data_IF_883682256438
#
_entry.id   IF_883682256438
#
_cell.length_a   1.000
_cell.length_b   1.000
_cell.length_c   1.000
_cell.angle_alpha   90.00
_cell.angle_beta   90.00
_cell.angle_gamma   90.00
#
_symmetry.space_group_name_H-M   'P 1'
#
loop_
_entity.id
_entity.type
_entity.pdbx_description
1 polymer ?
#
# COMPACT_ATOMS: atom_id res chain seq x y z
N UNK A 1 -50.81 19.16 -55.23
CA UNK A 1 -50.43 19.19 -53.91
C UNK A 1 -50.77 19.22 -52.20
N UNK A 2 -51.54 17.97 -52.27
CA UNK A 2 -52.88 17.65 -51.33
C UNK A 2 -52.34 16.29 -50.75
N UNK A 3 -51.96 15.03 -51.30
CA UNK A 3 -52.03 14.00 -50.99
C UNK A 3 -50.33 14.06 -50.08
N UNK A 4 -49.47 14.21 -50.38
CA UNK A 4 -48.49 14.21 -49.37
C UNK A 4 -48.60 14.88 -47.45
N UNK A 5 -49.24 15.79 -47.66
CA UNK A 5 -49.38 17.08 -46.66
C UNK A 5 -50.31 16.38 -45.77
N UNK A 6 -51.58 15.74 -46.31
CA UNK A 6 -52.42 14.89 -45.81
C UNK A 6 -52.06 13.50 -45.18
N UNK A 7 -50.86 12.83 -45.97
CA UNK A 7 -50.26 11.92 -45.45
C UNK A 7 -49.34 12.15 -44.26
N UNK A 8 -48.66 13.30 -44.32
CA UNK A 8 -47.68 14.17 -43.03
C UNK A 8 -48.92 14.52 -41.67
N UNK A 9 -49.81 14.70 -42.30
CA UNK A 9 -50.70 15.54 -40.90
C UNK A 9 -51.27 14.14 -39.69
N UNK A 10 -51.58 12.85 -41.05
CA UNK A 10 -51.98 11.89 -40.59
C UNK A 10 -51.07 11.29 -39.21
N UNK A 11 -49.44 11.04 -39.97
CA UNK A 11 -48.33 10.92 -39.24
C UNK A 11 -48.64 11.47 -37.92
N UNK A 12 -48.55 12.51 -38.27
CA UNK A 12 -48.24 13.71 -36.78
C UNK A 12 -49.37 13.21 -35.64
N UNK A 13 -50.74 13.40 -36.41
CA UNK A 13 -51.63 12.77 -35.33
C UNK A 13 -52.17 11.29 -34.85
N UNK A 14 -51.21 10.53 -35.15
CA UNK A 14 -51.16 9.13 -34.75
C UNK A 14 -50.24 9.42 -34.01
N UNK A 15 -49.00 10.19 -34.30
CA UNK A 15 -47.60 10.10 -33.38
C UNK A 15 -48.31 11.00 -32.36
N UNK A 16 -48.61 12.10 -32.09
CA UNK A 16 -49.44 12.93 -30.66
C UNK A 16 -50.35 11.39 -29.91
N UNK A 17 -51.29 10.70 -30.69
CA UNK A 17 -52.17 10.18 -29.92
C UNK A 17 -51.30 9.08 -28.88
N UNK A 18 -50.03 8.37 -29.83
CA UNK A 18 -49.34 7.52 -29.04
C UNK A 18 -48.48 8.57 -27.78
N UNK A 19 -48.23 9.49 -28.10
CA UNK A 19 -47.78 10.38 -26.80
C UNK A 19 -48.58 10.59 -25.69
N UNK A 20 -49.77 10.87 -26.17
CA UNK A 20 -50.76 11.07 -25.33
C UNK A 20 -51.21 9.94 -24.08
N UNK A 21 -51.26 8.17 -24.76
CA UNK A 21 -51.60 7.17 -24.52
C UNK A 21 -50.59 7.17 -23.05
N UNK A 22 -48.90 6.81 -23.91
CA UNK A 22 -47.95 7.01 -23.12
C UNK A 22 -47.50 7.73 -21.86
N UNK A 23 -47.97 9.00 -22.25
CA UNK A 23 -48.59 9.71 -21.08
C UNK A 23 -49.37 9.72 -20.15
N UNK A 24 -50.50 9.16 -20.40
CA UNK A 24 -51.14 8.91 -19.37
C UNK A 24 -51.29 7.19 -18.78
N UNK A 25 -50.57 6.06 -19.89
CA UNK A 25 -49.87 4.87 -18.65
C UNK A 25 -48.77 5.13 -17.82
N UNK A 26 -48.08 6.48 -18.14
CA UNK A 26 -47.02 7.18 -17.01
C UNK A 26 -47.99 7.38 -15.77
N UNK A 27 -49.16 7.88 -16.12
CA UNK A 27 -49.73 8.84 -14.69
C UNK A 27 -50.15 7.71 -13.88
N UNK A 28 -50.91 6.68 -14.73
CA UNK A 28 -51.23 5.32 -13.82
C UNK A 28 -50.31 4.48 -13.49
N UNK A 29 -49.20 4.97 -13.13
CA UNK A 29 -47.82 4.22 -12.95
C UNK A 29 -47.29 3.16 -12.77
N UNK A 30 -47.67 2.51 -14.41
CA UNK A 30 -47.52 1.38 -15.02
C UNK A 30 -46.26 1.18 -15.52
N UNK A 31 -45.41 2.54 -15.83
CA UNK A 31 -44.35 2.42 -16.62
C UNK A 31 -43.31 3.32 -15.48
N UNK A 32 -42.44 2.44 -14.93
CA UNK A 32 -41.45 3.22 -13.78
C UNK A 32 -40.22 3.48 -14.68
N UNK A 33 -40.32 4.71 -15.30
CA UNK A 33 -39.07 5.59 -16.11
C UNK A 33 -38.88 6.69 -15.61
N UNK A 34 -37.93 7.08 -15.31
CA UNK A 34 -37.34 8.24 -14.64
C UNK A 34 -37.41 9.03 -15.33
N UNK A 35 -38.35 10.86 -15.31
CA UNK A 35 -38.35 11.15 -15.65
C UNK A 35 -37.64 12.46 -16.73
N UNK A 36 -36.03 12.13 -16.56
CA UNK A 36 -35.16 12.42 -16.96
C UNK A 36 -35.52 12.26 -19.05
N UNK A 37 -35.77 11.07 -18.74
CA UNK A 37 -36.23 10.43 -20.61
C UNK A 37 -37.34 11.01 -21.47
N UNK A 38 -38.17 11.99 -20.67
CA UNK A 38 -38.92 11.99 -21.18
C UNK A 38 -39.42 13.08 -22.95
N UNK A 39 -38.06 14.00 -22.30
CA UNK A 39 -37.80 15.30 -23.29
C UNK A 39 -37.30 14.53 -24.42
N UNK A 40 -36.44 13.21 -24.75
CA UNK A 40 -35.82 12.67 -25.67
C UNK A 40 -36.91 11.28 -26.47
N UNK A 41 -38.00 11.53 -25.87
CA UNK A 41 -38.78 10.77 -26.87
C UNK A 41 -39.77 11.60 -27.37
N UNK A 42 -40.20 13.01 -27.19
CA UNK A 42 -40.84 14.08 -28.40
C UNK A 42 -39.80 14.58 -29.13
N UNK A 43 -38.50 14.27 -29.24
CA UNK A 43 -37.46 15.12 -30.37
C UNK A 43 -37.50 13.89 -31.67
N UNK A 44 -37.86 13.20 -31.05
CA UNK A 44 -37.17 11.61 -32.59
C UNK A 44 -38.94 10.73 -32.67
N UNK A 45 -39.68 11.11 -33.52
CA UNK A 45 -41.20 10.30 -34.22
C UNK A 45 -40.86 9.56 -34.28
N UNK A 46 -39.66 8.73 -34.70
CA UNK A 46 -39.88 7.15 -34.60
C UNK A 46 -38.73 6.17 -33.84
N UNK A 47 -37.86 6.79 -33.25
CA UNK A 47 -37.16 5.56 -32.55
C UNK A 47 -36.98 5.91 -30.85
N UNK A 48 -38.07 6.57 -30.31
CA UNK A 48 -38.28 6.75 -29.13
C UNK A 48 -39.09 5.45 -28.66
N UNK A 49 -40.40 5.26 -29.41
CA UNK A 49 -41.46 3.80 -29.01
C UNK A 49 -40.01 2.46 -29.19
N UNK A 50 -39.78 2.84 -29.90
CA UNK A 50 -38.81 1.47 -30.50
C UNK A 50 -37.87 0.99 -29.65
N UNK A 51 -36.71 2.28 -28.90
CA UNK A 51 -35.92 2.22 -27.82
C UNK A 51 -36.90 1.55 -26.59
N UNK A 52 -37.34 1.94 -26.12
CA UNK A 52 -38.93 1.35 -25.19
C UNK A 52 -39.46 -0.02 -25.14
N UNK A 53 -39.44 -0.27 -26.64
CA UNK A 53 -39.76 -1.48 -26.62
C UNK A 53 -38.40 -2.52 -26.79
N UNK A 54 -37.48 -2.35 -27.01
CA UNK A 54 -36.51 -2.66 -26.96
C UNK A 54 -35.86 -2.99 -25.77
N UNK A 55 -36.07 -1.86 -24.86
CA UNK A 55 -35.85 -2.05 -23.73
C UNK A 55 -36.76 -3.17 -22.26
N UNK A 56 -37.80 -3.26 -23.37
CA UNK A 56 -38.92 -4.19 -22.39
C UNK A 56 -38.60 -5.73 -23.17
N UNK A 57 -38.40 -5.60 -24.20
CA UNK A 57 -37.75 -6.85 -24.94
C UNK A 57 -37.11 -7.40 -24.43
N UNK A 58 -35.78 -6.70 -24.22
CA UNK A 58 -34.59 -7.44 -23.38
C UNK A 58 -34.95 -7.67 -21.83
N UNK A 59 -35.69 -7.07 -21.32
CA UNK A 59 -35.96 -7.16 -19.84
C UNK A 59 -36.97 -8.77 -19.94
N UNK A 60 -37.90 -9.02 -20.69
CA UNK A 60 -38.37 -10.15 -20.87
C UNK A 60 -37.67 -11.49 -21.40
N UNK A 61 -36.84 -11.16 -22.29
CA UNK A 61 -35.98 -12.30 -23.02
C UNK A 61 -35.20 -12.83 -22.02
N UNK A 62 -34.40 -11.65 -21.36
CA UNK A 62 -33.08 -12.17 -20.54
C UNK A 62 -33.38 -12.73 -18.76
N UNK A 63 -34.63 -13.07 -18.83
CA UNK A 63 -35.06 -13.73 -17.07
C UNK A 63 -34.64 -15.18 -16.88
N UNK A 64 -33.32 -15.04 -17.40
CA UNK A 64 -32.46 -16.19 -16.97
C UNK A 64 -31.01 -16.42 -17.04
N UNK A 65 -30.43 -14.88 -17.45
CA UNK A 65 -28.85 -14.81 -17.28
C UNK A 65 -28.69 -13.48 -16.86
N UNK A 66 -27.87 -13.85 -15.04
CA UNK A 66 -27.69 -12.62 -14.51
C UNK A 66 -25.81 -12.39 -15.08
N UNK A 67 -25.54 -11.56 -15.84
CA UNK A 67 -24.01 -11.60 -16.07
C UNK A 67 -24.38 -9.73 -15.86
N UNK A 68 -23.82 -9.29 -14.61
CA UNK A 68 -23.02 -8.05 -13.66
C UNK A 68 -21.87 -7.64 -14.93
N UNK A 69 -22.38 -6.74 -15.88
CA UNK A 69 -21.50 -6.10 -16.39
C UNK A 69 -21.70 -5.01 -15.42
N UNK A 70 -20.26 -4.50 -14.49
CA UNK A 70 -19.81 -3.36 -13.79
C UNK A 70 -18.70 -2.54 -14.08
N UNK A 71 -18.74 -1.56 -14.91
CA UNK A 71 -17.58 -0.99 -14.82
C UNK A 71 -18.29 0.75 -15.21
N UNK A 72 -17.91 1.53 -13.98
CA UNK A 72 -18.22 2.93 -13.61
C UNK A 72 -19.81 3.23 -13.27
N UNK A 73 -19.62 4.50 -12.68
CA UNK A 73 -18.87 5.19 -11.96
C UNK A 73 -19.14 5.56 -10.33
N UNK A 74 -17.13 5.71 -9.73
CA UNK A 74 -16.88 6.34 -8.90
C UNK A 74 -17.61 7.52 -8.66
N UNK A 75 -18.23 7.65 -7.76
CA UNK A 75 -19.01 8.72 -6.61
C UNK A 75 -18.33 8.69 -5.07
N UNK A 76 -17.55 9.13 -4.76
CA UNK A 76 -16.64 9.63 -3.17
C UNK A 76 -17.77 10.34 -2.92
N UNK A 77 -17.95 10.30 -1.70
CA UNK A 77 -18.89 10.80 0.08
C UNK A 77 -20.25 10.68 -0.60
N UNK A 78 -20.87 9.48 0.46
CA UNK A 78 -20.76 10.60 1.67
C UNK A 78 -20.97 9.42 2.93
N UNK A 79 -21.09 9.96 3.97
CA UNK A 79 -21.39 9.01 5.40
C UNK A 79 -22.68 8.44 5.86
N UNK A 80 -23.00 7.55 6.22
CA UNK A 80 -24.04 6.96 6.72
C UNK A 80 -24.81 6.32 6.00
N UNK A 81 -24.68 5.13 5.77
CA UNK A 81 -26.13 4.20 5.51
C UNK A 81 -25.63 2.52 5.90
N UNK A 82 -26.06 2.42 6.85
CA UNK A 82 -25.77 1.04 7.50
C UNK A 82 -27.46 0.20 6.99
N UNK A 83 -27.19 -1.00 6.85
CA UNK A 83 -28.08 -2.15 6.22
C UNK A 83 -27.75 -2.58 4.98
N UNK A 84 -26.95 -3.38 4.74
CA UNK A 84 -26.23 -4.73 3.74
C UNK A 84 -27.05 -5.75 4.72
N UNK A 85 -28.27 -6.04 4.35
CA UNK A 85 -28.56 -7.07 4.52
C UNK A 85 -27.93 -8.15 3.61
N UNK A 86 -27.07 -9.27 4.39
CA UNK A 86 -26.21 -10.07 4.24
C UNK A 86 -27.30 -10.94 4.31
N UNK A 87 -27.77 -11.41 3.11
CA UNK A 87 -29.00 -12.84 2.68
C UNK A 87 -27.96 -13.87 3.43
N UNK A 88 -28.87 -14.73 4.08
CA UNK A 88 -28.65 -15.58 4.73
C UNK A 88 -27.73 -16.88 4.31
N UNK A 89 -26.60 -17.63 5.32
CA UNK A 89 -25.67 -18.55 4.51
C UNK A 89 -24.77 -18.88 6.05
N UNK A 90 -25.39 -19.60 6.53
CA UNK A 90 -25.38 -20.91 7.31
C UNK A 90 -24.20 -21.84 6.66
N UNK A 91 -23.00 -20.77 7.24
CA UNK A 91 -21.87 -21.95 7.09
C UNK A 91 -20.80 -21.56 8.38
N UNK A 92 -21.14 -21.21 9.41
CA UNK A 92 -19.79 -21.03 10.46
C UNK A 92 -18.98 -22.17 10.53
N UNK A 93 -19.34 -23.33 10.15
CA UNK A 93 -18.22 -24.44 10.48
C UNK A 93 -16.97 -24.60 10.09
N UNK A 94 -16.43 -23.90 9.72
CA UNK A 94 -15.41 -23.36 9.88
C UNK A 94 -14.06 -21.73 9.17
N UNK A 95 -14.39 -21.52 10.59
CA UNK A 95 -13.83 -20.22 11.10
C UNK A 95 -12.42 -20.42 10.74
N UNK A 96 -11.66 -20.68 9.33
CA UNK A 96 -10.00 -20.59 8.94
C UNK A 96 -9.46 -19.16 9.58
N UNK A 97 -8.19 -18.81 9.96
CA UNK A 97 -7.40 -17.77 9.69
C UNK A 97 -7.12 -17.37 8.36
N UNK A 98 -7.23 -15.74 7.85
CA UNK A 98 -7.55 -15.30 7.42
C UNK A 98 -6.11 -15.72 6.29
N UNK A 99 -5.12 -15.93 6.26
CA UNK A 99 -4.30 -16.53 5.79
C UNK A 99 -4.18 -17.60 5.41
N UNK A 100 -4.73 -18.68 5.93
CA UNK A 100 -5.48 -19.95 5.48
C UNK A 100 -6.87 -20.02 4.43
N UNK A 101 -7.53 -18.97 4.72
CA UNK A 101 -8.68 -18.35 3.67
C UNK A 101 -8.27 -18.07 2.19
N UNK A 102 -6.89 -16.96 2.16
CA UNK A 102 -6.52 -17.37 1.06
C UNK A 102 -5.78 -18.40 0.35
N UNK A 103 -5.39 -19.52 0.96
CA UNK A 103 -4.84 -20.24 0.66
C UNK A 103 -5.62 -21.59 0.01
N UNK A 104 -6.80 -21.95 1.00
CA UNK A 104 -7.21 -22.74 1.28
C UNK A 104 -9.12 -22.77 0.56
N UNK A 105 -9.40 -21.76 0.50
CA UNK A 105 -10.67 -21.40 0.18
C UNK A 105 -11.03 -21.18 -1.13
N UNK A 106 -12.81 -21.28 -1.44
CA UNK A 106 -13.62 -20.93 -2.98
C UNK A 106 -13.35 -19.75 -3.41
N UNK A 107 -12.96 -19.31 -4.97
CA UNK A 107 -12.45 -17.95 -5.41
C UNK A 107 -13.31 -16.91 -5.26
N UNK A 108 -14.54 -17.40 -5.03
CA UNK A 108 -15.86 -16.28 -4.58
C UNK A 108 -15.44 -15.96 -3.06
N UNK A 109 -15.31 -16.62 -2.27
CA UNK A 109 -15.06 -16.50 -1.27
C UNK A 109 -13.64 -15.56 -0.66
N UNK A 110 -12.61 -15.88 -1.56
CA UNK A 110 -11.49 -15.02 -1.35
C UNK A 110 -11.29 -13.77 -1.70
N UNK A 111 -12.59 -13.59 -2.94
CA UNK A 111 -12.59 -12.45 -3.45
C UNK A 111 -13.36 -11.17 -2.57
N UNK A 112 -14.40 -11.92 -2.03
CA UNK A 112 -15.45 -11.30 -0.87
C UNK A 112 -14.22 -10.46 0.17
N UNK A 113 -13.35 -11.59 0.89
CA UNK A 113 -12.17 -11.02 1.76
C UNK A 113 -11.30 -10.32 1.48
N UNK A 114 -10.86 -10.32 0.04
CA UNK A 114 -10.21 -9.15 -0.77
C UNK A 114 -10.75 -7.87 -0.71
N UNK A 115 -12.41 -7.85 -0.52
CA UNK A 115 -13.39 -6.62 -0.77
C UNK A 115 -13.21 -5.97 0.05
N UNK A 116 -13.50 -6.69 1.32
CA UNK A 116 -13.80 -6.62 2.98
C UNK A 116 -12.40 -5.66 3.31
N UNK A 117 -11.19 -6.19 3.07
CA UNK A 117 -9.71 -5.99 3.70
C UNK A 117 -9.82 -4.52 2.77
N UNK A 118 -10.17 -4.25 1.82
CA UNK A 118 -10.15 -3.23 0.93
C UNK A 118 -11.18 -1.97 1.66
N UNK A 119 -12.01 -2.80 2.32
CA UNK A 119 -13.02 -1.03 2.50
C UNK A 119 -12.76 -0.78 3.93
N UNK A 120 -12.26 -1.61 4.93
CA UNK A 120 -12.27 -1.44 6.21
C UNK A 120 -11.02 -0.50 6.22
N UNK A 121 -9.53 -1.24 6.43
CA UNK A 121 -8.33 -0.62 6.40
C UNK A 121 -7.57 -1.40 6.02
N UNK A 122 -6.25 -1.46 4.73
CA UNK A 122 -5.56 -2.17 4.12
C UNK A 122 -4.43 -2.32 4.49
N UNK A 123 -3.95 -1.26 5.13
CA UNK A 123 -2.85 -0.80 6.47
C UNK A 123 -2.57 -1.97 7.46
N UNK A 124 -3.59 -2.71 8.08
CA UNK A 124 -3.55 -3.58 8.91
C UNK A 124 -3.44 -4.82 8.64
N UNK A 125 -3.84 -5.03 7.28
CA UNK A 125 -3.24 -6.54 6.25
C UNK A 125 -2.27 -6.26 5.57
N UNK A 126 -1.38 -5.23 5.33
CA UNK A 126 -0.48 -5.60 4.62
C UNK A 126 0.59 -6.88 4.54
N UNK A 127 1.13 -7.61 5.50
CA UNK A 127 1.55 -8.79 5.29
C UNK A 127 0.57 -10.08 4.47
N UNK A 128 -0.79 -9.75 4.96
CA UNK A 128 -1.70 -10.54 3.73
C UNK A 128 -1.60 -10.27 2.40
N UNK A 129 -1.90 -9.07 1.90
CA UNK A 129 -1.69 -8.78 0.87
C UNK A 129 -0.34 -8.81 -0.09
N UNK A 130 0.19 -8.84 0.71
CA UNK A 130 2.07 -9.06 0.44
C UNK A 130 2.04 -10.54 -0.24
N UNK A 131 0.97 -11.60 1.15
CA UNK A 131 1.53 -13.22 0.15
C UNK A 131 0.26 -13.24 -0.78
N UNK A 132 -0.94 -11.95 -0.62
CA UNK A 132 -2.00 -12.32 -1.75
C UNK A 132 -0.91 -12.00 -3.32
N UNK A 133 -0.19 -11.48 -3.30
CA UNK A 133 0.59 -11.03 -4.78
C UNK A 133 0.68 -12.38 -5.16
N UNK A 134 1.44 -13.43 -4.47
CA UNK A 134 1.44 -14.90 -5.22
C UNK A 134 0.55 -15.54 -5.21
N UNK A 135 -0.66 -15.16 -4.70
CA UNK A 135 -2.18 -16.11 -5.25
C UNK A 135 -2.34 -16.55 -6.81
N UNK A 136 -2.68 -17.37 -7.42
CA UNK A 136 -3.12 -18.32 -8.06
C UNK A 136 -4.09 -17.30 -9.11
N UNK A 137 -5.32 -16.54 -8.16
CA UNK A 137 -6.54 -16.10 -8.60
C UNK A 137 -5.88 -14.66 -9.27
N UNK A 138 -6.14 -14.65 -10.82
CA UNK A 138 -5.68 -13.17 -11.02
C UNK A 138 -5.98 -11.80 -10.58
N UNK A 139 -7.55 -12.07 -10.21
CA UNK A 139 -8.14 -11.29 -9.46
C UNK A 139 -7.64 -10.61 -8.06
N UNK A 140 -7.34 -12.03 -7.28
CA UNK A 140 -6.51 -11.84 -6.07
C UNK A 140 -5.22 -10.83 -5.89
N UNK A 141 -4.63 -11.45 -7.39
CA UNK A 141 -3.08 -10.88 -7.41
C UNK A 141 -3.24 -8.85 -7.90
N UNK A 142 -4.44 -8.84 -8.51
CA UNK A 142 -4.66 -7.34 -8.51
C UNK A 142 -5.20 -6.71 -7.55
N UNK A 143 -6.02 -7.42 -7.04
CA UNK A 143 -6.77 -6.50 -5.75
C UNK A 143 -5.94 -6.27 -4.92
N UNK A 144 -4.64 -7.32 -4.84
CA UNK A 144 -3.78 -7.18 -3.32
C UNK A 144 -2.65 -6.15 -4.02
N UNK A 145 -2.23 -6.04 -5.21
CA UNK A 145 -1.58 -5.04 -5.70
C UNK A 145 -1.99 -3.77 -5.52
N UNK A 146 -3.36 -3.47 -5.92
CA UNK A 146 -4.09 -2.22 -6.16
C UNK A 146 -4.29 -1.32 -4.40
N UNK A 147 -4.50 -2.91 -3.80
CA UNK A 147 -4.17 -2.30 -2.00
C UNK A 147 -3.05 -1.91 -1.34
N UNK A 148 -1.96 -2.57 -2.06
CA UNK A 148 -0.83 -2.04 -1.90
C UNK A 148 -0.05 -0.92 -1.91
N UNK A 149 -0.38 -1.23 -3.50
CA UNK A 149 -0.07 0.60 -4.36
C UNK A 149 -0.88 1.57 -3.41
N UNK A 150 -1.95 1.74 -3.06
CA UNK A 150 -2.88 2.60 -2.58
C UNK A 150 -2.30 2.65 -0.96
N UNK A 151 -1.53 1.76 -0.09
CA UNK A 151 -0.83 1.79 1.12
C UNK A 151 0.46 2.42 1.02
N UNK A 152 0.93 2.45 0.06
CA UNK A 152 2.51 2.65 -0.29
C UNK A 152 2.43 4.87 -0.87
N UNK A 153 1.20 5.13 -1.39
CA UNK A 153 1.12 6.20 -1.97
C UNK A 153 0.28 6.99 -0.74
N UNK A 154 -0.24 6.13 0.60
CA UNK A 154 -0.28 6.96 1.81
C UNK A 154 0.40 6.98 2.78
N UNK A 155 1.72 6.14 2.65
CA UNK A 155 2.49 6.17 3.21
C UNK A 155 3.50 7.30 2.66
N UNK A 156 3.83 7.32 1.58
CA UNK A 156 4.57 8.15 0.90
C UNK A 156 4.03 9.68 1.05
N UNK A 157 2.77 10.07 0.80
CA UNK A 157 2.11 11.27 1.41
C UNK A 157 2.61 11.67 2.96
N UNK A 158 2.42 10.30 3.39
CA UNK A 158 2.60 11.04 5.16
C UNK A 158 3.90 11.33 5.19
N UNK A 159 5.00 10.57 4.63
CA UNK A 159 6.47 10.86 4.83
C UNK A 159 6.91 12.44 3.94
N UNK A 160 6.30 12.53 3.07
CA UNK A 160 6.54 13.79 2.22
C UNK A 160 5.99 15.13 3.17
N UNK A 161 4.66 14.66 3.76
CA UNK A 161 4.40 15.99 4.85
C UNK A 161 5.25 16.13 6.33
N UNK A 162 5.53 14.99 6.48
CA UNK A 162 6.68 15.02 7.60
C UNK A 162 7.97 15.86 7.35
N UNK A 163 9.01 15.17 5.89
CA UNK A 163 9.69 16.48 5.23
C UNK A 163 9.36 17.38 4.95
N UNK A 164 8.18 18.29 5.01
CA UNK A 164 8.14 19.77 4.52
C UNK A 164 7.85 20.35 5.70
N UNK A 165 7.04 19.85 6.85
CA UNK A 165 7.51 20.24 8.24
C UNK A 165 8.60 20.73 8.31
N UNK A 166 9.73 19.35 8.36
CA UNK A 166 10.96 19.92 8.28
C UNK A 166 11.67 20.92 7.84
N UNK A 167 11.76 20.62 6.66
CA UNK A 167 12.02 22.07 5.54
C UNK A 167 11.44 23.21 5.93
N UNK A 168 10.21 23.71 6.68
CA UNK A 168 9.82 24.61 7.26
C UNK A 168 10.59 25.29 8.51
N UNK A 169 11.38 24.01 9.67
CA UNK A 169 11.65 24.40 10.51
C UNK A 169 12.79 23.55 11.02
N UNK A 170 13.93 23.77 9.67
CA UNK A 170 15.19 23.66 9.32
C UNK A 170 16.25 23.49 10.96
N UNK A 171 15.60 24.53 12.18
CA UNK A 171 16.28 25.16 13.17
C UNK A 171 16.17 24.44 14.16
N UNK A 172 14.55 23.66 14.03
CA UNK A 172 13.82 22.55 15.46
C UNK A 172 14.47 21.17 15.24
N UNK A 173 15.11 21.01 16.31
CA UNK A 173 15.46 19.65 16.45
C UNK A 173 14.09 18.93 16.69
N UNK A 174 12.97 19.16 17.58
CA UNK A 174 11.90 18.43 17.19
C UNK A 174 10.90 18.08 15.68
N UNK A 175 11.18 18.88 15.11
CA UNK A 175 10.61 18.74 13.35
C UNK A 175 12.07 17.67 13.12
N UNK A 176 13.53 17.81 13.12
CA UNK A 176 13.89 16.90 12.35
C UNK A 176 14.20 15.65 13.30
N UNK A 177 13.82 15.01 14.72
CA UNK A 177 13.29 14.06 15.22
C UNK A 177 12.50 13.41 14.23
N UNK A 178 10.96 13.82 14.59
CA UNK A 178 9.93 13.84 13.76
C UNK A 178 9.96 12.85 12.43
N UNK A 179 11.18 13.37 11.48
CA UNK A 179 11.34 13.39 10.43
C UNK A 179 11.68 11.93 10.19
N UNK A 180 12.87 12.18 11.43
CA UNK A 180 14.10 10.97 11.18
C UNK A 180 13.33 9.93 11.56
N UNK A 181 12.45 9.69 13.12
CA UNK A 181 11.32 8.76 12.90
C UNK A 181 10.42 8.17 12.10
N UNK A 182 9.70 9.11 11.29
CA UNK A 182 8.95 8.81 10.21
C UNK A 182 9.26 8.34 8.81
N UNK A 183 11.03 8.83 8.77
CA UNK A 183 11.45 7.75 8.10
C UNK A 183 12.13 6.54 8.22
N UNK A 184 12.79 6.48 9.20
CA UNK A 184 12.75 5.14 10.51
C UNK A 184 11.76 3.58 10.35
N UNK A 185 10.23 4.76 10.52
CA UNK A 185 9.45 3.92 10.30
C UNK A 185 8.92 3.29 9.20
N UNK A 186 9.27 4.37 8.23
CA UNK A 186 8.86 3.88 6.62
C UNK A 186 10.05 3.13 6.05
N UNK A 187 11.73 2.87 6.53
CA UNK A 187 12.24 1.69 5.84
C UNK A 187 12.08 0.29 6.49
N UNK A 188 11.58 0.18 8.19
CA UNK A 188 10.83 -1.07 8.69
C UNK A 188 9.76 -1.52 8.29
N UNK A 189 8.10 -0.78 7.46
CA UNK A 189 7.43 -1.31 7.28
C UNK A 189 7.16 -1.07 5.92
N UNK A 190 7.96 -0.43 4.50
CA UNK A 190 7.32 -0.53 3.62
C UNK A 190 8.43 -1.64 2.87
N UNK A 191 7.53 -2.24 2.68
CA UNK A 191 7.70 -3.60 1.61
C UNK A 191 8.15 -3.38 -0.05
N UNK A 192 8.50 -2.02 -0.28
CA UNK A 192 9.37 -1.65 -1.10
C UNK A 192 10.17 -1.87 -1.08
N UNK A 193 11.09 -2.89 -2.39
CA UNK A 193 12.40 -3.64 -2.63
C UNK A 193 12.97 -2.69 -3.81
N UNK A 194 14.08 -2.06 -3.67
CA UNK A 194 14.79 -1.76 -5.00
C UNK A 194 15.25 -0.27 -4.93
N UNK A 195 14.88 0.79 -6.06
CA UNK A 195 15.19 2.10 -5.96
C UNK A 195 14.68 3.18 -4.93
N UNK A 196 13.59 2.70 -4.96
CA UNK A 196 12.90 3.60 -4.20
C UNK A 196 13.44 3.61 -2.74
N UNK A 197 13.64 2.55 -1.84
CA UNK A 197 14.21 2.27 -0.30
C UNK A 197 15.71 2.95 -0.32
N UNK A 198 16.39 2.76 -1.57
CA UNK A 198 17.54 3.53 -1.53
C UNK A 198 17.58 4.45 -1.85
N UNK A 199 16.85 5.41 -2.32
CA UNK A 199 16.68 6.42 -2.34
C UNK A 199 15.90 7.00 -0.68
N UNK A 200 15.23 6.57 -0.57
CA UNK A 200 14.72 6.74 1.25
C UNK A 200 16.11 6.95 2.16
N UNK A 201 16.65 5.76 2.18
CA UNK A 201 17.60 5.21 3.42
C UNK A 201 19.13 6.26 2.86
N UNK A 202 19.48 6.68 1.33
CA UNK A 202 20.15 7.84 1.47
C UNK A 202 19.66 9.17 2.10
N UNK A 203 18.55 9.37 1.84
CA UNK A 203 18.24 11.00 2.90
C UNK A 203 18.19 10.31 4.42
N UNK A 204 17.83 9.33 4.72
CA UNK A 204 18.25 8.88 6.18
C UNK A 204 19.42 8.80 6.62
N UNK A 205 20.38 8.38 5.72
CA UNK A 205 22.36 8.75 5.64
C UNK A 205 22.25 10.41 6.07
N UNK A 206 22.15 10.82 4.82
CA UNK A 206 21.90 12.29 5.54
C UNK A 206 21.61 13.32 6.21
N UNK A 207 20.15 12.63 6.58
CA UNK A 207 19.43 13.49 8.31
C UNK A 207 20.43 12.62 9.53
N UNK A 208 20.83 11.87 9.61
CA UNK A 208 21.92 11.16 10.82
C UNK A 208 23.14 12.10 10.34
N UNK A 209 23.67 12.36 9.21
CA UNK A 209 24.85 13.47 9.24
C UNK A 209 24.65 14.38 9.90
N UNK A 210 23.30 14.74 9.55
CA UNK A 210 23.34 16.56 9.61
C UNK A 210 23.36 16.28 11.37
N UNK A 211 21.67 15.47 12.14
CA UNK A 211 21.91 15.31 12.89
C UNK A 211 23.70 15.08 14.04
N UNK A 212 24.49 14.20 13.44
CA UNK A 212 25.83 14.67 14.20
C UNK A 212 26.37 15.59 14.26
N UNK A 213 26.07 16.53 13.10
CA UNK A 213 26.43 17.54 13.16
C UNK A 213 26.41 18.73 14.12
N UNK A 214 24.85 18.67 14.45
CA UNK A 214 24.55 19.36 15.82
C UNK A 214 24.96 18.05 17.14
N UNK A 215 24.15 17.57 17.45
CA UNK A 215 24.21 16.17 18.57
C UNK A 215 25.46 15.36 18.25
N UNK A 216 26.55 15.69 19.04
CA UNK A 216 27.37 15.07 18.69
C UNK A 216 27.35 13.49 19.59
N UNK A 217 26.59 12.63 19.45
CA UNK A 217 26.09 11.34 19.92
C UNK A 217 26.30 10.10 19.45
N UNK A 218 27.02 9.00 19.50
CA UNK A 218 27.92 7.80 19.51
C UNK A 218 26.45 6.93 18.94
N UNK A 219 25.58 7.31 19.01
CA UNK A 219 24.41 6.53 18.94
C UNK A 219 23.85 6.87 17.29
N UNK A 220 23.51 8.24 17.10
CA UNK A 220 23.62 8.67 15.49
C UNK A 220 24.87 8.04 14.63
N UNK A 221 26.15 8.18 15.39
CA UNK A 221 26.98 7.64 14.49
C UNK A 221 26.88 6.07 14.33
N UNK A 222 26.44 4.87 14.95
CA UNK A 222 26.36 4.08 15.40
C UNK A 222 25.56 3.70 14.05
N UNK A 223 23.89 4.36 14.11
CA UNK A 223 23.19 4.30 13.49
C UNK A 223 23.02 4.78 11.58
N UNK A 224 24.53 5.74 11.41
CA UNK A 224 24.45 6.24 10.51
C UNK A 224 25.42 5.23 9.71
N UNK A 225 26.54 4.62 10.51
CA UNK A 225 27.14 3.61 10.09
C UNK A 225 26.76 2.53 9.73
N UNK A 226 25.77 1.50 10.20
CA UNK A 226 24.93 0.86 9.87
C UNK A 226 24.21 0.87 8.22
N UNK A 227 23.42 2.42 8.46
CA UNK A 227 23.06 2.62 6.90
C UNK A 227 23.49 3.11 5.90
N UNK A 228 24.79 3.09 5.96
CA UNK A 228 26.22 3.42 4.89
C UNK A 228 26.61 2.20 4.48
N UNK A 229 27.01 1.09 5.64
CA UNK A 229 27.10 -0.26 5.14
C UNK A 229 25.84 -0.89 4.01
N UNK A 230 24.37 -0.79 4.78
CA UNK A 230 23.23 -1.47 3.92
C UNK A 230 23.09 -0.50 3.00
N UNK A 231 23.81 0.51 2.60
CA UNK A 231 24.12 1.11 1.10
C UNK A 231 25.06 0.79 0.70
N UNK A 232 25.71 0.00 1.02
CA UNK A 232 27.08 -0.54 0.29
C UNK A 232 28.26 0.29 0.23
N UNK A 233 27.94 1.34 0.76
CA UNK A 233 29.06 2.54 1.14
C UNK A 233 29.73 2.71 2.11
N UNK A 234 30.95 0.92 1.86
CA UNK A 234 31.74 0.67 2.95
C UNK A 234 32.84 1.72 3.70
N UNK A 235 33.27 2.56 2.35
CA UNK A 235 34.49 3.47 2.75
C UNK A 235 33.61 5.05 3.39
N UNK A 236 32.60 5.15 3.43
CA UNK A 236 32.02 6.05 4.12
C UNK A 236 31.79 5.74 5.40
N UNK A 237 31.65 4.29 5.53
CA UNK A 237 31.45 3.34 7.03
C UNK A 237 32.60 3.71 7.91
N UNK A 238 33.98 3.24 7.40
CA UNK A 238 35.33 3.37 7.78
C UNK A 238 35.30 4.89 8.13
N UNK A 239 35.36 6.23 7.58
CA UNK A 239 35.45 7.02 8.11
C UNK A 239 34.64 7.49 9.28
N UNK A 240 33.56 7.35 9.03
CA UNK A 240 32.56 7.45 10.13
C UNK A 240 33.04 6.81 11.40
N UNK A 241 33.09 4.87 11.43
CA UNK A 241 33.51 4.59 12.36
C UNK A 241 34.94 4.76 12.86
N UNK A 242 35.72 4.93 12.26
CA UNK A 242 37.29 5.75 13.03
C UNK A 242 37.04 6.97 13.31
N UNK A 243 36.27 7.76 12.78
CA UNK A 243 35.83 9.31 13.61
C UNK A 243 35.07 8.69 15.12
N UNK A 244 34.61 8.35 15.16
CA UNK A 244 34.04 7.85 16.23
C UNK A 244 35.15 7.07 17.42
N UNK A 245 35.63 6.26 16.61
CA UNK A 245 36.50 5.64 17.61
C UNK A 245 37.47 6.29 18.17
N UNK A 246 37.75 7.26 17.82
CA UNK A 246 38.49 8.36 18.26
C UNK A 246 37.64 9.42 19.20
N UNK A 247 36.56 9.44 18.62
CA UNK A 247 35.74 10.65 20.21
C UNK A 247 35.59 9.67 20.82
N UNK A 248 35.31 8.10 21.02
CA UNK A 248 34.80 7.72 22.15
C UNK A 248 35.32 6.26 21.90
N UNK A 249 36.55 6.24 22.30
CA UNK A 249 37.53 4.92 22.32
C UNK A 249 37.43 3.87 23.13
N UNK A 250 35.86 4.35 24.42
CA UNK A 250 35.26 3.16 25.91
C UNK A 250 34.01 3.07 25.22
N UNK A 251 33.23 3.06 23.92
CA UNK A 251 32.32 3.03 23.80
C UNK A 251 32.41 1.59 23.16
N UNK A 252 31.48 0.23 23.58
CA UNK A 252 31.91 -0.58 22.63
C UNK A 252 30.91 -0.85 21.55
N UNK A 253 29.67 -0.15 21.79
CA UNK A 253 28.49 -0.06 20.33
C UNK A 253 29.70 0.28 19.15
N UNK A 254 30.31 1.47 19.34
CA UNK A 254 31.28 1.48 18.49
C UNK A 254 32.18 0.66 17.48
N UNK A 255 32.66 -0.08 18.70
CA UNK A 255 34.17 -1.32 18.35
C UNK A 255 33.23 -2.46 17.51
N UNK A 256 31.92 -2.53 17.99
CA UNK A 256 31.01 -3.63 17.27
C UNK A 256 30.40 -3.12 16.20
N UNK A 257 30.61 -2.21 15.88
CA UNK A 257 30.31 -1.57 14.39
C UNK A 257 31.47 -1.60 13.43
N UNK A 258 32.58 -1.92 14.77
CA UNK A 258 34.02 -1.66 13.27
C UNK A 258 34.08 -3.63 13.14
N UNK A 259 33.60 -3.67 13.89
CA UNK A 259 34.03 -5.35 13.59
C UNK A 259 32.61 -5.99 13.10
N UNK A 260 31.45 -5.25 12.69
CA UNK A 260 30.56 -5.81 11.24
C UNK A 260 30.88 -4.81 9.99
N UNK A 261 31.81 -3.96 10.39
CA UNK A 261 32.47 -3.31 8.80
C UNK A 261 33.54 -4.71 8.15
N UNK A 262 34.31 -4.66 9.37
CA UNK A 262 35.28 -5.65 8.98
C UNK A 262 35.05 -6.83 7.93
N UNK A 263 33.70 -7.67 8.91
CA UNK A 263 33.62 -9.11 8.63
C UNK A 263 32.66 -8.97 7.52
N UNK A 264 31.84 -7.32 7.09
CA UNK A 264 31.21 -6.88 5.61
C UNK A 264 32.52 -7.54 4.13
N UNK A 265 33.55 -6.54 4.97
CA UNK A 265 34.34 -6.53 3.89
C UNK A 265 35.20 -8.24 3.79
N UNK A 266 35.07 -8.88 4.43
CA UNK A 266 35.39 -10.47 4.58
C UNK A 266 36.65 -10.35 4.86
N UNK A 267 37.45 -9.32 5.70
CA UNK A 267 38.85 -9.30 6.20
C UNK A 267 38.72 -9.47 7.59
N UNK A 268 39.28 -11.21 7.49
CA UNK A 268 39.35 -12.31 9.07
C UNK A 268 40.54 -11.57 9.55
N UNK A 269 41.44 -10.82 9.23
CA UNK A 269 42.73 -10.43 9.83
C UNK A 269 42.04 -9.09 10.74
N UNK A 270 41.63 -7.97 9.94
CA UNK A 270 41.45 -7.18 10.41
C UNK A 270 40.20 -7.64 11.61
N UNK A 271 39.34 -8.40 11.48
CA UNK A 271 38.68 -8.81 12.77
C UNK A 271 39.14 -9.40 13.45
N UNK A 272 40.27 -10.17 13.90
CA UNK A 272 40.85 -10.78 14.90
C UNK A 272 41.98 -9.75 15.50
N UNK A 273 42.54 -8.96 14.82
CA UNK A 273 42.98 -7.62 15.58
C UNK A 273 42.16 -6.74 16.54
N UNK A 274 40.82 -6.35 15.35
CA UNK A 274 40.02 -5.94 16.54
C UNK A 274 39.38 -6.33 17.91
N UNK A 275 39.08 -7.78 17.64
CA UNK A 275 38.83 -8.40 18.49
C UNK A 275 39.78 -8.73 19.78
N UNK A 276 41.02 -8.91 19.51
CA UNK A 276 42.32 -9.01 20.23
C UNK A 276 42.10 -7.75 21.23
N UNK A 277 41.65 -6.29 20.51
CA UNK A 277 41.87 -5.09 20.94
C UNK A 277 41.33 -4.73 22.20
N UNK A 278 39.58 -4.70 21.89
CA UNK A 278 38.69 -4.85 22.60
C UNK A 278 38.32 -5.57 23.93
N UNK A 279 39.21 -6.65 23.66
CA UNK A 279 40.11 -7.72 24.85
C UNK A 279 40.76 -7.00 25.58
N UNK A 280 41.70 -6.57 25.39
CA UNK A 280 43.03 -6.12 26.16
C UNK A 280 42.96 -5.09 26.55
N UNK A 281 41.99 -4.22 26.05
CA UNK A 281 41.78 -3.21 26.22
C UNK A 281 40.06 -3.05 27.65
N UNK A 282 40.09 -4.17 27.51
CA UNK A 282 39.05 -4.26 28.27
C UNK A 282 37.35 -3.50 28.21
N UNK A 283 37.22 -3.51 27.24
CA UNK A 283 36.50 -2.40 26.36
C UNK A 283 34.78 -3.06 27.04
N UNK A 284 33.92 -1.67 27.41
CA UNK A 284 32.85 -2.73 28.18
C UNK A 284 31.95 -3.02 26.93
N UNK A 285 31.32 -4.21 26.59
CA UNK A 285 30.38 -4.72 25.96
C UNK A 285 28.89 -5.10 26.62
N UNK A 286 27.79 -4.54 26.24
CA UNK A 286 26.83 -4.91 25.90
C UNK A 286 26.34 -6.64 26.37
N UNK A 287 25.45 -6.90 26.58
CA UNK A 287 25.49 -8.77 26.67
C UNK A 287 25.52 -9.40 25.33
N UNK A 288 24.47 -8.94 24.21
CA UNK A 288 25.01 -9.37 23.01
C UNK A 288 26.06 -8.90 22.37
N UNK A 289 26.90 -7.67 22.69
CA UNK A 289 27.89 -7.88 22.08
C UNK A 289 28.87 -8.49 23.08
N UNK A 290 29.27 -9.20 24.10
CA UNK A 290 29.84 -10.85 24.47
C UNK A 290 29.84 -11.68 24.03
N UNK A 291 28.78 -11.59 23.54
CA UNK A 291 28.11 -12.65 22.77
C UNK A 291 28.35 -12.81 21.64
N UNK A 292 29.08 -11.98 20.31
CA UNK A 292 29.25 -11.49 19.29
C UNK A 292 31.37 -11.81 19.67
N UNK A 293 31.55 -11.32 20.60
CA UNK A 293 32.99 -11.34 20.83
C UNK A 293 33.45 -12.56 21.26
N UNK A 294 32.96 -13.66 22.03
CA UNK A 294 32.62 -14.75 21.99
C UNK A 294 32.92 -16.11 20.52
N UNK A 295 31.79 -15.76 20.08
CA UNK A 295 31.71 -16.15 18.26
C UNK A 295 33.23 -15.98 17.60
N UNK A 296 33.94 -14.82 17.58
CA UNK A 296 35.06 -14.81 17.09
C UNK A 296 36.23 -14.74 18.15
N UNK A 297 36.05 -15.45 19.36
CA UNK A 297 36.97 -15.75 20.38
C UNK A 297 37.09 -17.20 20.28
N UNK A 298 35.85 -17.76 19.90
CA UNK A 298 35.63 -19.46 19.60
C UNK A 298 36.24 -20.00 18.61
N UNK A 299 36.75 -19.27 17.75
CA UNK A 299 37.41 -20.47 16.37
C UNK A 299 39.00 -20.82 17.09
N UNK A 300 39.80 -20.68 18.02
CA UNK A 300 41.02 -20.69 18.22
C UNK A 300 40.92 -21.96 19.27
N UNK A 301 40.23 -22.34 20.24
CA UNK A 301 39.67 -23.37 21.39
C UNK A 301 39.48 -24.62 20.42
N UNK A 302 38.90 -24.45 19.17
CA UNK A 302 38.81 -25.82 18.74
C UNK A 302 40.11 -26.72 17.74
N UNK A 303 41.28 -26.39 17.75
CA UNK A 303 42.41 -26.67 17.34
C UNK A 303 43.60 -26.91 18.15
N UNK A 304 43.07 -27.57 19.73
CA UNK A 304 44.29 -28.02 21.05
C UNK A 304 43.17 -28.76 21.87
N UNK A 305 42.72 -29.87 20.75
CA UNK A 305 42.42 -31.17 21.67
C UNK A 305 43.51 -32.45 21.21
#
# INVERSE_FOLDING_TARGET
MGSTTIAALIIIAVHLLVCMTLCLLHHVGVLKVDGLLLPFMALIPLWGPLSVALMHSRAVLRGGRRIPAGLQELKVEDQEQRNILVDDRTDYANTVPLEEALIVDNPRQRRNLMLSILNENPGQYANLLSQARLNEDVEVVHYAATAMAQISAKEDIALQQRMEEYERNRDSDEALDRYREALEHYLKSSMEQGYARTLQMRRYADLLAEQLKRHNDYRTVCSLAKTQMDLGSFDAASRTIEAALSAWPRQGDVWLMKLRLEAARHDGEAVQRTVRHIKDDHIYLGGRGHDILRFWLGYKEAGRA
#
